data_IF_258352587354
#
_entry.id   IF_258352587354
#
_cell.length_a   1.000
_cell.length_b   1.000
_cell.length_c   1.000
_cell.angle_alpha   90.00
_cell.angle_beta   90.00
_cell.angle_gamma   90.00
#
_symmetry.space_group_name_H-M   'P 1'
#
loop_
_entity.id
_entity.type
_entity.pdbx_description
1 polymer ?
#
# COMPACT_ATOMS: atom_id res chain seq x y z
N UNK A 1 11.71 9.61 5.78
CA UNK A 1 13.01 10.14 5.09
C UNK A 1 13.97 9.29 5.67
N UNK A 2 14.32 8.84 7.30
CA UNK A 2 15.25 8.77 7.58
C UNK A 2 15.32 6.80 7.49
N UNK A 3 14.19 6.22 7.31
CA UNK A 3 14.30 4.71 7.22
C UNK A 3 14.06 4.53 5.55
N UNK A 4 13.66 5.55 4.83
CA UNK A 4 14.08 4.90 3.39
C UNK A 4 16.00 5.05 3.08
N UNK A 5 16.19 6.00 3.61
CA UNK A 5 17.54 6.29 3.50
C UNK A 5 18.34 5.02 4.03
N UNK A 6 18.49 4.45 5.47
CA UNK A 6 18.69 3.11 5.87
C UNK A 6 18.68 2.66 5.14
N UNK A 7 17.44 1.76 4.21
CA UNK A 7 16.87 0.68 3.46
C UNK A 7 18.33 1.03 2.27
N UNK A 8 18.07 2.68 1.71
CA UNK A 8 19.05 2.62 0.48
C UNK A 8 20.30 1.96 0.78
N UNK A 9 20.90 2.40 1.76
CA UNK A 9 22.29 2.65 2.38
C UNK A 9 22.26 1.20 2.66
N UNK A 10 21.72 -0.01 2.89
CA UNK A 10 21.65 -0.82 2.70
C UNK A 10 21.40 -1.91 1.38
N UNK A 11 20.72 -1.47 0.69
CA UNK A 11 20.76 -1.85 -0.56
C UNK A 11 22.02 -1.73 -1.51
N UNK A 12 22.10 -0.33 -1.38
CA UNK A 12 23.92 -0.13 -2.03
C UNK A 12 25.13 -1.32 -1.15
N UNK A 13 24.53 -1.15 0.23
CA UNK A 13 25.84 -2.26 0.69
C UNK A 13 25.75 -3.90 0.11
N UNK A 14 24.87 -4.29 0.39
CA UNK A 14 24.40 -5.56 -0.33
C UNK A 14 24.75 -5.68 -1.79
N UNK A 15 24.18 -4.56 -2.70
CA UNK A 15 24.95 -4.59 -4.11
C UNK A 15 26.46 -4.42 -4.17
N UNK A 16 27.41 -3.71 -3.55
CA UNK A 16 28.86 -3.87 -3.34
C UNK A 16 29.41 -4.95 -2.88
N UNK A 17 28.75 -5.75 -1.72
CA UNK A 17 28.83 -6.99 -1.36
C UNK A 17 29.39 -8.36 -2.03
N UNK A 18 27.81 -8.32 -2.97
CA UNK A 18 27.92 -9.07 -4.05
C UNK A 18 28.79 -8.75 -5.59
N UNK A 19 28.45 -7.57 -5.98
CA UNK A 19 29.70 -7.11 -7.00
C UNK A 19 30.48 -7.32 -7.17
N UNK A 20 31.39 -6.87 -5.84
CA UNK A 20 32.72 -6.69 -5.48
C UNK A 20 33.50 -8.22 -4.86
N UNK A 21 33.58 -9.49 -5.38
CA UNK A 21 34.29 -10.60 -4.73
C UNK A 21 35.49 -10.21 -4.08
N UNK A 22 36.07 -9.19 -4.23
CA UNK A 22 37.64 -8.84 -4.06
C UNK A 22 37.25 -8.49 -2.44
N UNK A 23 35.97 -7.63 -2.06
CA UNK A 23 35.90 -7.38 -0.78
C UNK A 23 35.30 -7.89 0.11
N UNK A 24 34.51 -9.30 -0.27
CA UNK A 24 33.26 -10.16 0.32
C UNK A 24 34.08 -11.96 0.78
N UNK A 25 34.92 -11.64 -0.38
CA UNK A 25 35.88 -12.95 -0.29
C UNK A 25 34.99 -14.31 -0.95
N UNK A 26 33.57 -13.75 -1.69
CA UNK A 26 32.78 -14.93 -1.79
C UNK A 26 33.06 -15.20 -3.10
N UNK A 27 33.28 -16.33 -4.13
CA UNK A 27 32.94 -16.63 -5.41
C UNK A 27 31.81 -17.15 -6.03
N UNK A 28 30.86 -17.10 -4.95
CA UNK A 28 28.99 -17.87 -5.37
C UNK A 28 28.78 -17.05 -6.63
N UNK A 29 28.35 -17.51 -7.14
CA UNK A 29 27.03 -16.79 -8.31
C UNK A 29 25.67 -16.80 -7.50
N UNK A 30 25.37 -15.35 -7.45
CA UNK A 30 24.24 -15.23 -6.90
C UNK A 30 23.24 -15.56 -7.51
N UNK A 31 22.79 -16.20 -7.00
CA UNK A 31 21.16 -17.45 -7.37
C UNK A 31 20.27 -16.76 -6.99
N UNK A 32 19.30 -15.77 -7.07
CA UNK A 32 18.18 -14.52 -6.72
C UNK A 32 16.73 -15.63 -6.47
N UNK A 33 16.86 -17.19 -6.61
CA UNK A 33 16.18 -18.77 -6.25
C UNK A 33 16.31 -19.33 -4.63
N UNK A 34 15.04 -19.16 -4.22
CA UNK A 34 14.93 -20.05 -2.93
C UNK A 34 13.96 -20.68 -3.53
N UNK A 35 13.95 -22.29 -3.59
CA UNK A 35 13.50 -23.23 -4.36
C UNK A 35 12.42 -22.84 -5.16
N UNK A 36 12.78 -22.56 -6.41
CA UNK A 36 11.90 -22.14 -7.46
C UNK A 36 11.96 -20.88 -7.22
N UNK A 37 11.49 -20.04 -6.26
CA UNK A 37 10.59 -18.45 -6.23
C UNK A 37 12.05 -17.69 -5.99
N UNK A 38 11.12 -16.47 -6.98
CA UNK A 38 12.33 -15.37 -6.62
C UNK A 38 11.97 -14.84 -5.11
N UNK A 39 13.67 -14.55 -4.74
CA UNK A 39 13.84 -13.95 -3.71
C UNK A 39 14.48 -12.58 -3.66
N UNK A 40 14.44 -11.46 -2.89
CA UNK A 40 15.20 -10.23 -3.06
C UNK A 40 16.82 -10.86 -2.04
N UNK A 41 17.36 -9.74 -2.89
CA UNK A 41 18.87 -9.49 -2.50
C UNK A 41 18.86 -10.18 -0.68
N UNK A 42 18.17 -8.78 -0.47
CA UNK A 42 17.99 -8.68 1.20
C UNK A 42 17.28 -10.51 1.82
N UNK A 43 16.74 -11.01 1.10
CA UNK A 43 15.89 -12.22 2.33
C UNK A 43 17.36 -13.30 1.34
N UNK A 44 18.18 -13.26 0.58
CA UNK A 44 19.39 -14.18 0.01
C UNK A 44 20.39 -14.17 1.26
N UNK A 45 20.95 -13.20 1.46
CA UNK A 45 21.57 -12.52 2.42
C UNK A 45 21.56 -12.94 3.91
N UNK A 46 20.10 -13.24 4.72
CA UNK A 46 19.59 -13.39 5.82
C UNK A 46 19.75 -15.13 5.80
N UNK A 47 19.53 -15.53 4.93
CA UNK A 47 19.24 -17.38 4.79
C UNK A 47 21.04 -18.04 4.59
N UNK A 48 21.82 -16.91 3.56
CA UNK A 48 22.80 -17.85 3.20
C UNK A 48 24.27 -17.57 3.76
N UNK A 49 24.07 -15.88 4.60
CA UNK A 49 25.55 -14.80 4.94
C UNK A 49 25.73 -15.09 6.47
N UNK A 50 24.24 -14.51 6.93
CA UNK A 50 24.01 -14.17 8.61
C UNK A 50 24.18 -15.55 9.26
N UNK A 51 25.02 -15.62 10.25
CA UNK A 51 24.95 -16.05 11.51
C UNK A 51 23.49 -16.49 12.25
N UNK A 52 23.62 -17.70 12.42
CA UNK A 52 22.80 -18.87 12.75
C UNK A 52 21.49 -17.53 14.32
N UNK A 53 22.66 -17.23 14.97
CA UNK A 53 22.19 -16.29 15.68
C UNK A 53 21.24 -15.07 15.73
N UNK A 54 22.16 -14.22 14.45
CA UNK A 54 21.47 -12.99 13.76
C UNK A 54 20.27 -13.19 12.83
N UNK A 55 20.17 -14.35 11.91
CA UNK A 55 19.49 -15.11 11.57
C UNK A 55 17.80 -15.05 12.05
N UNK A 56 18.05 -15.50 13.12
CA UNK A 56 16.81 -15.87 13.76
C UNK A 56 16.15 -14.34 14.60
N UNK A 57 17.46 -13.30 14.38
CA UNK A 57 16.56 -12.30 15.47
C UNK A 57 16.07 -11.43 14.46
N UNK A 58 16.39 -11.13 13.23
CA UNK A 58 15.91 -10.53 12.22
C UNK A 58 14.47 -11.67 11.49
N UNK A 59 14.69 -12.70 11.33
CA UNK A 59 13.02 -13.36 11.12
C UNK A 59 12.28 -13.07 11.66
N UNK A 60 12.54 -12.97 13.77
CA UNK A 60 11.63 -12.80 14.51
C UNK A 60 10.97 -11.48 14.14
N UNK A 61 12.19 -10.41 14.21
CA UNK A 61 12.12 -9.25 14.39
C UNK A 61 11.00 -8.44 12.87
N UNK A 62 11.09 -9.13 11.99
CA UNK A 62 10.33 -9.14 10.42
C UNK A 62 8.98 -9.86 10.85
N UNK A 63 8.72 -10.93 11.11
CA UNK A 63 7.08 -11.55 11.51
C UNK A 63 6.62 -10.35 12.67
N UNK A 64 7.48 -10.07 14.03
CA UNK A 64 6.89 -9.33 14.62
C UNK A 64 6.35 -7.95 14.03
N UNK A 65 7.18 -7.08 12.99
CA UNK A 65 6.88 -6.04 12.66
C UNK A 65 5.84 -6.01 11.65
N UNK A 66 5.17 -7.34 10.87
CA UNK A 66 4.13 -7.94 9.87
C UNK A 66 2.94 -7.45 11.27
N UNK A 67 3.32 -8.79 12.26
CA UNK A 67 2.35 -9.01 13.55
C UNK A 67 1.29 -7.04 13.15
N UNK A 68 2.74 -6.64 14.02
CA UNK A 68 2.15 -4.55 14.50
C UNK A 68 1.22 -4.43 13.44
N UNK A 69 1.98 -4.28 12.13
CA UNK A 69 1.40 -3.63 11.08
C UNK A 69 0.07 -3.93 11.25
N UNK A 70 -0.11 -5.03 10.77
CA UNK A 70 -1.33 -5.95 10.49
C UNK A 70 -2.29 -5.36 11.76
N UNK A 71 -2.14 -5.15 13.15
CA UNK A 71 -3.08 -5.03 13.84
C UNK A 71 -3.67 -3.75 14.06
N UNK A 72 -2.36 -2.57 13.53
CA UNK A 72 -3.05 -1.41 13.25
C UNK A 72 -3.32 -1.13 12.32
N UNK A 73 -3.32 -1.89 11.12
CA UNK A 73 -4.38 -1.38 10.12
C UNK A 73 -5.82 -2.14 10.40
N UNK A 74 -6.15 -3.23 11.23
CA UNK A 74 -7.38 -3.68 10.93
C UNK A 74 -7.95 -2.76 12.05
N UNK A 75 -7.11 -2.44 13.44
CA UNK A 75 -7.58 -1.43 14.32
C UNK A 75 -8.25 -0.68 13.29
N UNK A 76 -7.74 0.32 12.63
CA UNK A 76 -7.96 1.18 11.83
C UNK A 76 -8.95 1.30 11.49
N UNK A 77 -8.89 0.62 10.62
CA UNK A 77 -10.29 0.14 9.59
C UNK A 77 -11.79 -0.86 10.22
N UNK A 78 -11.85 -1.01 11.37
CA UNK A 78 -12.55 -0.65 12.45
C UNK A 78 -13.34 0.34 12.86
N UNK A 79 -12.03 0.97 13.38
CA UNK A 79 -12.36 2.61 13.75
C UNK A 79 -13.64 3.18 13.00
N UNK A 80 -12.53 3.48 11.64
CA UNK A 80 -13.23 3.66 10.85
C UNK A 80 -14.74 3.45 10.28
N UNK A 81 -14.76 2.40 9.91
CA UNK A 81 -15.98 1.81 9.65
C UNK A 81 -17.21 1.77 11.05
N UNK A 82 -16.71 1.58 12.27
CA UNK A 82 -17.49 1.87 13.52
C UNK A 82 -17.90 3.43 13.57
N UNK A 83 -17.07 4.28 13.86
CA UNK A 83 -17.18 5.23 14.00
C UNK A 83 -17.48 6.47 13.30
N UNK A 84 -17.27 6.04 11.81
CA UNK A 84 -17.65 6.96 10.99
C UNK A 84 -19.09 6.94 9.67
N UNK A 85 -19.43 5.77 9.67
CA UNK A 85 -20.39 4.71 9.14
C UNK A 85 -21.32 4.15 9.84
N UNK A 86 -20.82 3.12 10.62
CA UNK A 86 -22.02 2.57 11.68
C UNK A 86 -22.98 3.55 12.82
N UNK A 87 -22.00 3.95 13.65
CA UNK A 87 -22.33 4.69 14.89
C UNK A 87 -23.51 5.96 14.44
N UNK A 88 -22.90 6.67 13.12
CA UNK A 88 -23.86 7.88 12.37
C UNK A 88 -25.14 7.45 11.91
N UNK A 89 -24.87 5.80 11.63
CA UNK A 89 -26.37 5.66 10.86
C UNK A 89 -26.85 5.12 12.19
N UNK A 90 -26.65 4.40 13.37
CA UNK A 90 -27.72 3.90 14.29
C UNK A 90 -27.92 5.42 15.15
N UNK A 91 -27.21 6.08 15.45
CA UNK A 91 -27.80 7.19 16.60
C UNK A 91 -28.55 8.10 15.48
N UNK A 92 -28.77 8.20 14.03
CA UNK A 92 -29.99 8.51 13.34
C UNK A 92 -31.20 7.69 13.63
N UNK A 93 -31.63 6.22 13.96
CA UNK A 93 -32.32 5.37 14.58
C UNK A 93 -32.59 5.31 16.11
N UNK A 94 -31.75 6.28 16.96
CA UNK A 94 -32.37 6.34 18.36
C UNK A 94 -31.66 5.22 19.11
N UNK A 95 -30.67 4.60 18.51
CA UNK A 95 -29.72 3.89 19.58
C UNK A 95 -28.43 4.14 19.78
N UNK A 96 -28.10 4.38 21.05
CA UNK A 96 -26.80 5.26 21.80
C UNK A 96 -26.32 4.01 22.71
N UNK A 97 -25.85 3.11 22.56
CA UNK A 97 -25.78 2.20 23.57
C UNK A 97 -23.84 2.06 23.02
N UNK A 98 -22.84 2.30 23.90
CA UNK A 98 -21.59 2.62 23.70
C UNK A 98 -21.12 1.30 23.96
N UNK A 99 -21.77 0.28 24.35
CA UNK A 99 -21.12 -1.09 25.00
C UNK A 99 -21.63 -1.97 23.76
N UNK A 100 -22.51 -2.07 22.64
CA UNK A 100 -22.76 -2.02 21.76
C UNK A 100 -22.30 -1.61 20.40
N UNK A 101 -21.34 -0.39 20.87
CA UNK A 101 -20.26 0.00 19.42
C UNK A 101 -19.24 -0.59 19.42
N UNK A 102 -19.04 -0.58 20.93
CA UNK A 102 -17.51 -1.67 20.95
C UNK A 102 -17.56 -2.97 20.81
N UNK A 103 -18.76 -4.03 21.17
CA UNK A 103 -18.78 -4.93 20.57
C UNK A 103 -18.77 -5.10 19.07
N UNK A 104 -19.28 -4.41 18.33
CA UNK A 104 -19.54 -3.91 16.85
C UNK A 104 -18.23 -3.82 16.57
N UNK A 105 -17.08 -2.85 16.72
CA UNK A 105 -16.05 -3.01 16.61
C UNK A 105 -14.89 -4.31 16.89
N UNK A 106 -15.36 -5.50 17.57
CA UNK A 106 -14.59 -5.93 17.81
C UNK A 106 -14.90 -7.24 16.44
N UNK A 107 -16.03 -7.12 16.21
CA UNK A 107 -16.78 -8.14 15.49
C UNK A 107 -16.40 -7.12 13.84
N UNK A 108 -16.20 -5.95 13.96
CA UNK A 108 -15.82 -5.51 12.28
C UNK A 108 -13.81 -5.80 12.45
N UNK A 109 -13.23 -6.20 13.35
CA UNK A 109 -11.92 -6.38 13.49
C UNK A 109 -11.75 -7.66 12.89
N UNK A 110 -12.48 -8.53 13.29
CA UNK A 110 -12.89 -10.16 12.61
C UNK A 110 -13.35 -10.32 11.80
N UNK A 111 -14.16 -9.48 11.11
CA UNK A 111 -15.22 -9.01 9.61
C UNK A 111 -13.74 -8.79 9.27
N UNK A 112 -12.81 -7.78 8.71
CA UNK A 112 -11.48 -7.23 7.84
C UNK A 112 -10.60 -8.33 8.15
N UNK A 113 -10.41 -9.37 9.00
CA UNK A 113 -9.27 -9.92 9.20
C UNK A 113 -9.62 -10.95 7.64
N UNK A 114 -10.85 -11.60 7.93
CA UNK A 114 -11.24 -12.32 7.28
C UNK A 114 -11.43 -11.87 5.91
N UNK A 115 -11.79 -10.69 5.53
CA UNK A 115 -11.57 -10.18 4.26
C UNK A 115 -10.50 -9.91 3.50
N UNK A 116 -9.60 -9.62 4.35
CA UNK A 116 -8.04 -9.16 4.03
C UNK A 116 -7.26 -10.50 3.86
N UNK A 117 -7.45 -11.52 4.52
CA UNK A 117 -7.45 -13.13 4.28
C UNK A 117 -7.47 -13.51 3.00
N UNK A 118 -8.96 -13.35 2.56
CA UNK A 118 -9.60 -13.48 1.34
C UNK A 118 -8.47 -12.87 0.29
N UNK A 119 -8.62 -11.34 0.56
CA UNK A 119 -8.09 -10.84 -0.93
C UNK A 119 -6.52 -10.92 -0.80
N UNK A 120 -5.58 -11.83 0.15
CA UNK A 120 -4.20 -12.35 0.49
C UNK A 120 -4.10 -13.71 -0.38
N UNK A 121 -5.26 -14.16 -0.41
CA UNK A 121 -5.38 -15.66 -1.39
C UNK A 121 -5.96 -15.40 -2.73
N UNK A 122 -6.63 -14.76 -2.70
CA UNK A 122 -7.05 -14.16 -4.57
C UNK A 122 -5.73 -13.13 -4.84
N UNK A 123 -5.27 -12.47 -4.42
CA UNK A 123 -4.11 -11.75 -4.66
C UNK A 123 -2.88 -12.95 -5.36
N UNK A 124 -2.72 -13.74 -4.40
CA UNK A 124 -2.05 -15.17 -4.59
C UNK A 124 -2.26 -15.58 -6.11
N UNK A 125 -3.42 -16.17 -6.12
CA UNK A 125 -3.70 -16.69 -7.75
C UNK A 125 -3.19 -15.40 -8.72
N UNK A 126 -3.72 -14.38 -8.41
CA UNK A 126 -3.65 -12.83 -9.70
C UNK A 126 -2.44 -13.03 -9.90
N UNK A 127 -1.33 -12.93 -8.61
CA UNK A 127 -0.12 -12.50 -9.26
C UNK A 127 0.58 -13.94 -9.92
N UNK A 128 0.47 -14.96 -9.55
CA UNK A 128 0.78 -15.76 -10.43
C UNK A 128 0.64 -16.12 -11.97
N UNK A 129 -0.97 -15.75 -12.10
CA UNK A 129 -0.87 -15.76 -13.23
C UNK A 129 -0.03 -14.43 -14.47
N UNK A 130 -0.43 -13.43 -13.38
CA UNK A 130 0.30 -12.30 -14.13
C UNK A 130 1.86 -11.92 -14.22
N UNK A 131 2.60 -13.21 -13.21
CA UNK A 131 3.75 -12.64 -13.14
C UNK A 131 4.77 -11.19 -12.93
N UNK A 132 3.44 -10.62 -11.63
CA UNK A 132 4.06 -9.19 -11.44
C UNK A 132 4.76 -9.58 -10.20
N UNK A 133 5.89 -8.43 -10.08
CA UNK A 133 6.51 -8.37 -9.23
C UNK A 133 5.34 -8.03 -7.81
N UNK A 134 5.35 -8.18 -6.70
CA UNK A 134 4.64 -8.06 -5.34
C UNK A 134 4.52 -6.42 -5.15
N UNK A 135 5.65 -5.88 -5.33
CA UNK A 135 5.85 -4.24 -4.57
C UNK A 135 4.99 -3.52 -5.41
N UNK A 136 5.02 -4.04 -7.16
CA UNK A 136 4.20 -3.19 -8.43
C UNK A 136 2.68 -3.35 -8.33
N UNK A 137 2.65 -4.62 -7.92
CA UNK A 137 0.83 -4.69 -7.95
C UNK A 137 0.15 -4.33 -6.60
N UNK A 138 0.99 -4.21 -5.50
CA UNK A 138 0.51 -3.00 -4.32
C UNK A 138 0.76 -1.94 -4.22
N UNK A 139 1.99 -1.06 -5.39
CA UNK A 139 2.06 -0.09 -5.49
C UNK A 139 0.58 0.30 -6.39
N UNK A 140 0.24 -0.58 -7.49
CA UNK A 140 -0.67 -0.13 -8.45
C UNK A 140 -1.74 -0.15 -7.62
N UNK A 141 -2.23 -0.82 -6.34
CA UNK A 141 -3.84 -0.69 -5.81
C UNK A 141 -3.63 0.42 -5.10
N UNK A 142 -2.45 0.98 -4.60
CA UNK A 142 -2.57 1.56 -3.55
C UNK A 142 -2.95 3.48 -4.62
N UNK A 143 -2.00 3.48 -5.64
CA UNK A 143 -2.35 4.35 -6.14
C UNK A 143 -4.02 4.78 -6.35
N UNK A 144 -4.66 3.56 -6.59
CA UNK A 144 -6.51 4.29 -6.54
C UNK A 144 -6.32 4.69 -5.69
N UNK A 145 -6.23 4.41 -4.33
CA UNK A 145 -6.83 5.33 -2.91
C UNK A 145 -6.22 6.31 -2.92
N UNK A 146 -4.49 6.55 -2.98
CA UNK A 146 -3.84 8.10 -2.69
C UNK A 146 -4.11 9.25 -3.66
N UNK A 147 -4.61 8.78 -5.51
CA UNK A 147 -4.81 9.73 -5.74
C UNK A 147 -5.51 10.96 -5.63
N UNK A 148 -6.73 10.52 -5.28
CA UNK A 148 -8.03 11.51 -4.90
C UNK A 148 -7.97 11.76 -3.83
N UNK A 149 -7.25 11.11 -2.66
CA UNK A 149 -7.13 11.51 -1.38
C UNK A 149 -5.96 12.95 -1.53
N UNK A 150 -5.19 12.36 -2.23
CA UNK A 150 -4.00 13.44 -2.31
C UNK A 150 -4.37 14.93 -2.77
N UNK A 151 -4.77 14.81 -3.96
CA UNK A 151 -5.50 15.81 -3.93
C UNK A 151 -6.94 16.72 -3.74
N UNK A 152 -7.43 16.06 -2.68
CA UNK A 152 -8.61 16.49 -1.89
C UNK A 152 -8.03 17.30 -0.53
N UNK A 153 -7.23 16.68 0.10
CA UNK A 153 -6.52 16.57 1.65
C UNK A 153 -5.55 18.31 1.09
N UNK A 154 -4.91 17.73 -0.60
CA UNK A 154 -4.03 19.13 -1.45
C UNK A 154 -4.79 20.18 -1.47
N UNK A 155 -5.75 20.12 -2.10
CA UNK A 155 -6.70 21.67 -2.32
C UNK A 155 -7.19 21.94 -1.04
N UNK A 156 -7.80 21.05 0.28
CA UNK A 156 -8.08 21.97 1.53
C UNK A 156 -7.09 21.99 2.14
N UNK A 157 -5.78 21.78 2.66
CA UNK A 157 -4.70 22.70 2.46
C UNK A 157 -4.40 23.98 2.21
N UNK A 158 -4.21 23.38 1.14
CA UNK A 158 -3.55 25.13 0.30
C UNK A 158 -3.96 26.25 -0.01
N UNK A 159 -5.81 25.29 0.10
CA UNK A 159 -7.34 26.41 -0.74
C UNK A 159 -8.44 26.88 0.05
N UNK A 160 -9.19 27.81 -0.15
CA UNK A 160 -10.60 27.44 0.94
C UNK A 160 -11.32 27.20 0.01
N UNK A 161 -11.08 26.02 -1.21
CA UNK A 161 -12.10 25.59 -2.14
C UNK A 161 -12.63 24.11 -1.98
N UNK A 162 -13.80 24.15 -1.93
CA UNK A 162 -14.24 22.33 -1.71
C UNK A 162 -15.84 22.58 -1.30
N UNK A 163 -16.57 21.50 -2.00
CA UNK A 163 -18.09 21.39 -0.79
C UNK A 163 -17.76 20.01 -0.94
N UNK A 164 -19.31 20.07 -0.37
CA UNK A 164 -19.24 18.32 -0.16
C UNK A 164 -19.68 17.59 -1.51
N UNK A 165 -20.12 18.24 -2.66
CA UNK A 165 -20.54 17.34 -4.22
C UNK A 165 -19.06 17.24 -4.43
N UNK A 166 -18.14 18.31 -5.06
CA UNK A 166 -16.78 18.51 -5.10
C UNK A 166 -15.67 17.31 -4.81
N UNK A 167 -15.90 17.12 -3.58
CA UNK A 167 -15.24 16.17 -2.80
C UNK A 167 -15.05 15.06 -3.37
N UNK A 168 -16.63 14.05 -3.08
CA UNK A 168 -16.67 13.19 -3.80
C UNK A 168 -16.26 13.01 -5.36
N UNK A 169 -16.59 13.94 -6.49
CA UNK A 169 -16.23 13.90 -7.57
C UNK A 169 -14.89 13.88 -7.58
N UNK A 170 -13.78 14.71 -7.03
CA UNK A 170 -12.45 14.92 -6.90
C UNK A 170 -11.62 13.11 -6.81
N UNK A 171 -12.58 12.65 -5.95
CA UNK A 171 -12.33 10.99 -5.71
C UNK A 171 -12.19 9.92 -6.47
N UNK A 172 -13.57 10.49 -7.30
CA UNK A 172 -14.15 9.41 -8.56
C UNK A 172 -13.35 9.97 -9.96
N UNK A 173 -12.57 11.36 -9.78
CA UNK A 173 -11.73 12.01 -10.96
C UNK A 173 -10.35 11.48 -10.73
N UNK A 174 -10.42 10.73 -9.53
CA UNK A 174 -8.46 10.73 -9.29
C UNK A 174 -8.34 8.92 -9.62
N UNK A 175 -9.80 8.40 -9.27
CA UNK A 175 -9.80 7.23 -9.65
C UNK A 175 -9.74 6.57 -10.87
N UNK A 176 -10.81 7.57 -11.62
CA UNK A 176 -10.83 7.05 -13.26
C UNK A 176 -9.60 7.47 -13.59
N UNK A 177 -8.25 8.16 -13.65
CA UNK A 177 -7.46 8.79 -13.82
C UNK A 177 -6.45 7.68 -14.20
N UNK A 178 -6.30 7.19 -12.77
CA UNK A 178 -5.40 6.02 -12.57
C UNK A 178 -5.91 4.82 -13.34
N UNK A 179 -7.20 4.27 -13.33
CA UNK A 179 -7.79 3.16 -13.86
C UNK A 179 -7.48 3.22 -15.53
N UNK A 180 -7.50 4.96 -16.22
CA UNK A 180 -7.32 4.78 -17.83
C UNK A 180 -5.92 4.89 -17.70
N UNK A 181 -5.24 5.24 -16.69
CA UNK A 181 -3.63 4.94 -17.27
C UNK A 181 -3.18 3.71 -16.72
N UNK A 182 -4.17 2.75 -16.34
CA UNK A 182 -3.44 1.50 -16.03
C UNK A 182 -3.30 0.53 -17.56
N UNK A 183 -2.23 0.30 -17.59
CA UNK A 183 -1.35 -0.76 -18.71
C UNK A 183 -2.27 -1.84 -19.77
N UNK A 184 -3.60 -2.35 -18.74
CA UNK A 184 -4.78 -2.66 -19.47
C UNK A 184 -5.22 -1.93 -20.10
N UNK A 185 -5.61 -1.05 -20.24
CA UNK A 185 -6.67 0.38 -21.36
C UNK A 185 -5.59 1.09 -21.70
N UNK A 186 -4.63 1.64 -21.37
CA UNK A 186 -3.92 2.68 -22.04
C UNK A 186 -2.87 2.01 -23.00
N UNK A 187 -1.87 1.13 -22.19
CA UNK A 187 -0.85 0.30 -22.79
C UNK A 187 -1.52 -0.73 -24.08
N UNK A 188 -2.95 -1.07 -24.06
CA UNK A 188 -3.19 -1.37 -25.33
C UNK A 188 -3.75 -0.01 -26.70
N UNK A 189 -4.35 0.77 -26.54
CA UNK A 189 -4.68 1.76 -27.23
C UNK A 189 -3.58 2.72 -27.45
N UNK A 190 -2.18 3.00 -26.56
CA UNK A 190 -1.11 4.12 -26.84
C UNK A 190 0.22 3.34 -26.85
N UNK A 191 0.13 1.86 -26.63
CA UNK A 191 1.70 1.25 -26.38
C UNK A 191 2.61 2.35 -25.00
N UNK A 192 1.90 2.89 -24.60
CA UNK A 192 2.57 3.67 -23.57
C UNK A 192 2.62 3.04 -21.86
N UNK A 193 3.76 2.59 -21.47
CA UNK A 193 3.24 2.13 -20.07
C UNK A 193 3.99 3.08 -19.16
N UNK A 194 3.14 3.94 -18.56
CA UNK A 194 3.52 4.77 -18.05
C UNK A 194 3.84 3.79 -16.40
N UNK A 195 5.21 4.54 -15.30
CA UNK A 195 5.10 3.91 -14.30
C UNK A 195 4.20 4.60 -12.85
N UNK A 196 3.72 3.50 -11.71
CA UNK A 196 2.42 4.18 -11.22
C UNK A 196 2.98 5.45 -10.47
N UNK A 197 4.52 6.03 -10.56
CA UNK A 197 4.73 7.23 -9.73
C UNK A 197 3.99 8.58 -10.52
N UNK A 198 3.49 8.21 -11.92
CA UNK A 198 3.45 9.27 -13.03
C UNK A 198 1.64 9.07 -13.08
N UNK A 199 1.13 7.87 -12.69
CA UNK A 199 0.03 7.80 -12.56
C UNK A 199 -0.80 8.13 -11.40
N UNK A 200 -0.48 8.50 -10.24
CA UNK A 200 -0.35 9.32 -8.68
C UNK A 200 -0.62 10.58 -9.07
N UNK A 201 0.69 11.09 -10.05
CA UNK A 201 0.97 12.75 -9.95
C UNK A 201 -0.28 13.15 -10.94
N UNK A 202 -0.50 12.19 -11.66
CA UNK A 202 -1.78 12.78 -12.70
C UNK A 202 -3.25 12.86 -12.04
N UNK A 203 -3.38 10.94 -11.58
CA UNK A 203 -4.48 11.77 -11.01
C UNK A 203 -4.67 12.04 -9.86
N UNK A 204 -3.86 13.08 -9.05
CA UNK A 204 -3.41 14.06 -8.28
C UNK A 204 -4.06 15.48 -9.00
N UNK A 205 -3.63 15.58 -9.91
CA UNK A 205 -3.63 16.64 -10.35
C UNK A 205 -5.05 16.83 -10.73
N UNK A 206 -5.27 16.01 -11.30
CA UNK A 206 -6.96 15.99 -11.81
C UNK A 206 -7.94 15.79 -10.44
N UNK A 207 -7.55 15.92 -9.68
CA UNK A 207 -8.45 15.37 -8.60
C UNK A 207 -8.70 16.99 -7.66
N UNK A 208 -7.40 17.54 -8.06
CA UNK A 208 -7.26 18.93 -7.34
C UNK A 208 -7.81 19.47 -7.74
N UNK A 209 -7.57 19.41 -9.74
CA UNK A 209 -8.01 20.08 -10.49
C UNK A 209 -9.72 20.27 -10.35
N UNK A 210 -10.65 19.07 -9.86
CA UNK A 210 -12.18 19.05 -9.47
C UNK A 210 -12.25 19.90 -8.37
N UNK A 211 -11.42 19.72 -7.71
CA UNK A 211 -11.23 20.83 -6.19
C UNK A 211 -11.91 21.86 -6.92
N UNK A 212 -10.86 22.48 -7.55
CA UNK A 212 -10.57 24.18 -7.75
C UNK A 212 -12.25 24.66 -8.63
N UNK A 213 -12.89 23.69 -8.76
CA UNK A 213 -14.38 24.03 -9.48
C UNK A 213 -15.13 24.33 -8.34
N UNK A 214 -14.98 24.59 -7.09
CA UNK A 214 -15.63 24.98 -6.27
C UNK A 214 -15.40 26.00 -6.15
N UNK A 215 -16.99 27.29 -5.72
CA UNK A 215 -16.76 28.30 -5.53
C UNK A 215 -15.89 28.27 -4.22
N UNK A 216 -15.29 28.96 -3.78
CA UNK A 216 -14.74 30.15 -1.92
C UNK A 216 -16.18 29.82 -1.23
N UNK A 217 -16.40 29.61 -0.41
CA UNK A 217 -17.31 29.42 0.60
C UNK A 217 -16.96 30.10 1.75
#
# INVERSE_FOLDING_TARGET
IPVAILFLCIGLLLYLFYQHPELSHLSTDVVQKFDGEKITIFMYYILHEMPEGMRGLVTVGAVAAALSSSNSVLGAMSSVAIQDLYRPWKEKQGVNDEMHFIKAGRMAVLLFAVALSAMAMLSYYWQRYTELPLLSFALGVMAFAYTGLLGVFGAAIFTKRGNATTVPLALLGGFMTVLLLQPYVLGELMGVKLGFSWQILAGTVVAFGVMMTAKEE
#
